data_IF_652976881364
#
_entry.id   IF_652976881364
#
_cell.length_a   1.000
_cell.length_b   1.000
_cell.length_c   1.000
_cell.angle_alpha   90.00
_cell.angle_beta   90.00
_cell.angle_gamma   90.00
#
_symmetry.space_group_name_H-M   'P 1'
#
loop_
_entity.id
_entity.type
_entity.pdbx_description
1 polymer ?
#
# COMPACT_ATOMS: atom_id res chain seq x y z
N UNK A 1 11.96 -11.22 -20.56
CA UNK A 1 11.20 -11.55 -20.01
C UNK A 1 11.41 -9.94 -18.74
N UNK A 2 11.52 -8.56 -19.23
CA UNK A 2 12.09 -7.69 -19.11
C UNK A 2 11.21 -6.29 -18.85
N UNK A 3 9.65 -6.81 -19.41
CA UNK A 3 8.57 -5.69 -19.42
C UNK A 3 7.73 -5.64 -18.48
N UNK A 4 7.90 -6.36 -17.59
CA UNK A 4 7.09 -6.86 -16.69
C UNK A 4 7.65 -6.71 -14.88
N UNK A 5 7.19 -5.90 -14.04
CA UNK A 5 7.16 -5.87 -12.73
C UNK A 5 7.15 -7.10 -11.92
N UNK A 6 8.49 -7.53 -11.71
CA UNK A 6 8.30 -8.45 -10.99
C UNK A 6 7.02 -8.52 -9.37
N UNK A 7 6.05 -9.34 -9.33
CA UNK A 7 5.48 -9.18 -8.17
C UNK A 7 5.91 -10.20 -6.67
N UNK A 8 7.00 -10.91 -7.26
CA UNK A 8 8.04 -11.28 -6.18
C UNK A 8 9.01 -10.08 -5.25
N UNK A 9 8.99 -9.11 -6.39
CA UNK A 9 9.88 -7.81 -5.65
C UNK A 9 9.25 -6.80 -4.78
N UNK A 10 8.22 -6.77 -5.90
CA UNK A 10 7.00 -5.50 -5.08
C UNK A 10 6.55 -6.51 -3.73
N UNK A 11 6.60 -7.70 -3.43
CA UNK A 11 5.85 -7.91 -2.32
C UNK A 11 7.15 -7.99 -1.49
N UNK A 12 8.04 -7.87 -1.33
CA UNK A 12 9.46 -7.80 -0.85
C UNK A 12 9.39 -6.18 -0.24
N UNK A 13 9.18 -5.60 -0.73
CA UNK A 13 8.83 -4.03 -0.81
C UNK A 13 8.21 -3.43 0.12
N UNK A 14 6.73 -4.00 -0.67
CA UNK A 14 5.49 -3.58 0.15
C UNK A 14 5.68 -4.37 1.94
N UNK A 15 6.51 -5.67 1.80
CA UNK A 15 6.26 -6.26 3.37
C UNK A 15 7.47 -5.48 3.99
N UNK A 16 8.62 -5.07 3.58
CA UNK A 16 9.63 -4.16 4.31
C UNK A 16 8.98 -3.04 4.82
N UNK A 17 8.60 -2.16 4.23
CA UNK A 17 7.49 -0.84 4.42
C UNK A 17 6.08 -1.35 5.80
N UNK A 18 5.68 -2.63 5.61
CA UNK A 18 4.56 -2.98 6.72
C UNK A 18 5.33 -3.39 7.90
N UNK A 19 6.09 -4.01 7.73
CA UNK A 19 6.93 -4.67 8.80
C UNK A 19 8.06 -3.85 9.21
N UNK A 20 8.25 -2.57 9.03
CA UNK A 20 9.18 -1.34 8.95
C UNK A 20 8.86 -0.47 10.33
N UNK A 21 9.25 0.62 10.43
CA UNK A 21 8.98 1.35 11.29
C UNK A 21 7.03 1.76 11.68
N UNK A 22 6.53 1.62 12.85
CA UNK A 22 4.89 1.63 13.07
C UNK A 22 4.81 3.20 13.07
N UNK A 23 3.31 3.24 11.83
CA UNK A 23 2.91 4.56 11.82
C UNK A 23 1.32 4.78 12.30
N UNK A 24 1.33 5.77 12.63
CA UNK A 24 -0.04 6.42 13.13
C UNK A 24 -1.09 6.29 12.43
N UNK A 25 -1.14 6.22 11.41
CA UNK A 25 -2.12 5.77 9.86
C UNK A 25 -1.59 5.13 9.07
N UNK A 26 -2.75 4.91 8.65
CA UNK A 26 -3.12 4.00 7.54
C UNK A 26 -2.31 4.15 6.03
N UNK A 27 -3.06 5.83 5.87
CA UNK A 27 -2.43 6.62 4.84
C UNK A 27 -1.06 6.84 4.38
N UNK A 28 -0.33 6.43 5.80
CA UNK A 28 0.95 7.31 5.79
C UNK A 28 1.68 6.15 5.03
N UNK A 29 1.90 4.71 5.93
CA UNK A 29 1.79 3.33 4.97
C UNK A 29 1.18 3.09 3.80
N UNK A 30 -0.09 3.52 3.11
CA UNK A 30 -0.13 3.15 1.64
C UNK A 30 0.34 4.31 0.66
N UNK A 31 1.14 5.87 1.28
CA UNK A 31 1.57 6.69 0.74
C UNK A 31 3.37 6.11 0.55
N UNK A 32 3.45 5.56 1.66
CA UNK A 32 5.11 5.15 1.42
C UNK A 32 5.30 3.74 0.45
N UNK A 33 3.96 3.09 0.53
CA UNK A 33 4.36 2.09 -0.48
C UNK A 33 3.74 2.66 -1.61
N UNK A 34 3.12 3.39 -2.25
CA UNK A 34 2.75 4.28 -3.25
C UNK A 34 4.12 4.78 -4.11
N UNK A 35 4.80 5.50 -3.14
CA UNK A 35 5.97 6.05 -3.40
C UNK A 35 7.55 5.55 -3.99
N UNK A 36 7.60 4.28 -3.03
CA UNK A 36 8.47 2.90 -2.91
C UNK A 36 8.45 2.53 -4.47
N UNK A 37 6.97 2.42 -4.43
CA UNK A 37 6.96 1.29 -5.95
C UNK A 37 6.97 1.97 -7.18
N UNK A 38 6.20 3.52 -7.02
CA UNK A 38 6.63 4.20 -8.44
C UNK A 38 7.91 4.87 -8.50
N UNK A 39 8.84 4.99 -7.66
CA UNK A 39 10.38 5.22 -7.44
C UNK A 39 11.23 3.67 -8.56
N UNK A 40 10.80 2.36 -7.56
CA UNK A 40 11.62 1.84 -8.02
C UNK A 40 11.20 0.75 -9.62
N UNK A 41 9.82 1.26 -10.27
CA UNK A 41 9.45 0.45 -10.79
C UNK A 41 8.97 1.60 -11.92
N UNK A 42 9.03 0.77 -13.60
CA UNK A 42 8.49 2.05 -14.28
C UNK A 42 6.55 1.59 -14.72
N UNK A 43 6.16 2.07 -13.80
CA UNK A 43 4.41 2.10 -13.77
C UNK A 43 3.57 3.61 -13.71
N UNK A 44 2.64 3.57 -14.45
CA UNK A 44 2.31 4.83 -14.81
C UNK A 44 1.30 5.07 -13.63
N UNK A 45 0.72 3.89 -12.79
CA UNK A 45 -0.27 4.45 -11.58
C UNK A 45 -0.04 3.35 -10.75
N UNK A 46 -0.45 3.33 -9.75
CA UNK A 46 -0.74 2.43 -8.69
C UNK A 46 -2.02 2.48 -7.66
N UNK A 47 -2.67 1.33 -7.75
CA UNK A 47 -3.77 1.31 -6.30
C UNK A 47 -3.48 0.38 -5.61
N UNK A 48 -3.19 1.60 -3.99
CA UNK A 48 -2.98 0.60 -3.22
C UNK A 48 -4.20 0.45 -1.75
N UNK A 49 -4.52 -0.34 -1.56
CA UNK A 49 -5.41 -0.44 -0.74
C UNK A 49 -5.11 -1.69 0.85
N UNK A 50 -5.14 -0.68 2.01
CA UNK A 50 -4.87 -2.11 3.50
C UNK A 50 -6.10 -1.97 3.98
N UNK A 51 -6.78 -3.24 4.30
CA UNK A 51 -7.48 -3.20 5.50
C UNK A 51 -6.97 -3.70 7.00
N UNK A 52 -7.37 -3.20 7.44
CA UNK A 52 -7.32 -3.59 8.97
C UNK A 52 -9.00 -4.21 9.37
N UNK A 53 -8.76 -5.32 9.77
CA UNK A 53 -9.69 -6.27 10.19
C UNK A 53 -10.22 -6.20 11.87
N UNK A 54 -9.23 -6.15 12.35
CA UNK A 54 -9.64 -5.79 13.36
C UNK A 54 -9.50 -4.17 14.05
N UNK A 55 -10.73 -3.53 14.04
CA UNK A 55 -11.00 -2.28 14.06
C UNK A 55 -11.74 -2.09 15.30
N UNK A 56 -11.10 -0.86 16.65
CA UNK A 56 -11.68 -1.25 17.32
C UNK A 56 -13.13 0.15 17.42
N UNK A 57 -14.13 -0.23 16.94
CA UNK A 57 -15.23 0.50 16.40
C UNK A 57 -16.09 -0.01 17.71
N UNK A 58 -16.63 0.73 18.53
CA UNK A 58 -17.89 -0.19 19.52
C UNK A 58 -18.80 -0.05 18.60
N UNK A 59 -19.85 -1.10 18.65
CA UNK A 59 -20.97 -0.94 17.91
C UNK A 59 -21.23 -0.86 16.41
N UNK A 60 -20.22 -1.49 16.18
CA UNK A 60 -20.50 -1.38 14.47
C UNK A 60 -19.89 -2.88 13.99
N UNK A 61 -21.18 -3.62 12.97
CA UNK A 61 -20.63 -5.07 12.85
C UNK A 61 -19.89 -4.45 11.10
N UNK A 62 -18.75 -4.52 11.31
CA UNK A 62 -17.96 -4.45 9.82
C UNK A 62 -16.75 -5.41 9.74
N UNK A 63 -16.63 -5.97 9.03
CA UNK A 63 -15.61 -6.95 8.33
C UNK A 63 -14.05 -6.16 8.43
N UNK A 64 -13.92 -5.38 8.31
CA UNK A 64 -12.44 -4.34 8.23
C UNK A 64 -13.33 -2.81 7.75
N UNK A 65 -11.95 -2.63 8.20
CA UNK A 65 -12.14 -0.82 7.80
C UNK A 65 -10.47 -0.46 6.68
N UNK A 66 -10.43 0.32 6.36
CA UNK A 66 -9.52 0.31 4.63
C UNK A 66 -9.26 1.65 4.46
N UNK A 67 -8.15 1.64 3.80
CA UNK A 67 -7.62 2.88 3.19
C UNK A 67 -7.40 2.57 1.68
N UNK A 68 -7.96 3.12 0.64
CA UNK A 68 -7.41 3.35 -0.84
C UNK A 68 -6.80 4.26 -0.91
N UNK A 69 -5.72 4.39 -1.63
CA UNK A 69 -4.83 5.27 -2.42
C UNK A 69 -4.54 5.01 -3.68
N UNK A 70 -4.60 5.98 -5.00
CA UNK A 70 -4.31 5.72 -6.03
C UNK A 70 -3.85 7.07 -6.66
N UNK A 71 -2.90 6.75 -7.01
CA UNK A 71 -1.15 7.36 -7.07
C UNK A 71 -0.80 6.80 -8.80
N UNK A 72 -0.85 8.33 -9.64
CA UNK A 72 -0.38 8.56 -11.19
C UNK A 72 0.92 9.09 -11.51
N UNK A 73 1.92 8.46 -11.79
CA UNK A 73 2.96 9.32 -12.18
C UNK A 73 3.73 10.31 -13.07
N UNK A 74 2.29 11.27 -13.33
CA UNK A 74 2.08 12.48 -14.17
C UNK A 74 0.51 12.59 -13.64
N UNK A 75 0.73 13.72 -12.56
CA UNK A 75 0.26 15.12 -12.55
C UNK A 75 0.73 15.37 -11.63
#
# INVERSE_FOLDING_TARGET
VSDTVSYSDLFKTVKSIVEGPPHNLLESVAKNISEAILLNYDIESISVTIKKPDVPINGANLDYAGVTLTRNKGK
#
